data_IF_515543120362
#
_entry.id   IF_515543120362
#
_cell.length_a   1.000
_cell.length_b   1.000
_cell.length_c   1.000
_cell.angle_alpha   90.00
_cell.angle_beta   90.00
_cell.angle_gamma   90.00
#
_symmetry.space_group_name_H-M   'P 1'
#
loop_
_entity.id
_entity.type
_entity.pdbx_description
1 polymer ?
#
# COMPACT_ATOMS: atom_id res chain seq x y z
N UNK A 1 -32.09 -25.28 -38.16
CA UNK A 1 -31.29 -26.16 -37.74
C UNK A 1 -30.87 -25.18 -36.49
N UNK A 2 -31.11 -25.87 -35.18
CA UNK A 2 -30.55 -25.21 -33.76
C UNK A 2 -29.42 -24.95 -33.63
N UNK A 3 -29.03 -23.94 -33.62
CA UNK A 3 -27.51 -23.69 -33.34
C UNK A 3 -27.35 -23.92 -31.98
N UNK A 4 -25.72 -24.02 -31.59
CA UNK A 4 -24.93 -24.40 -30.12
C UNK A 4 -25.24 -22.93 -29.56
N UNK A 5 -25.68 -22.09 -30.17
CA UNK A 5 -26.04 -20.57 -28.93
C UNK A 5 -26.91 -20.77 -28.43
N UNK A 6 -28.03 -21.47 -28.81
CA UNK A 6 -29.38 -21.55 -27.67
C UNK A 6 -29.04 -22.34 -26.65
N UNK A 7 -27.73 -23.23 -26.44
CA UNK A 7 -27.93 -24.05 -24.96
C UNK A 7 -27.91 -22.70 -23.85
N UNK A 8 -28.44 -22.80 -22.86
CA UNK A 8 -28.69 -22.33 -21.79
C UNK A 8 -27.48 -22.61 -20.95
N UNK A 9 -26.40 -22.16 -20.74
CA UNK A 9 -25.25 -22.69 -19.97
C UNK A 9 -26.13 -22.25 -18.66
N UNK A 10 -25.83 -23.33 -17.97
CA UNK A 10 -26.13 -22.92 -16.65
C UNK A 10 -24.95 -22.87 -15.69
N UNK A 11 -25.34 -21.43 -15.44
CA UNK A 11 -23.91 -21.29 -14.66
C UNK A 11 -23.83 -22.24 -13.14
N UNK A 12 -22.66 -23.03 -12.54
CA UNK A 12 -22.73 -23.85 -11.64
C UNK A 12 -22.21 -22.47 -10.70
N UNK A 13 -23.07 -22.76 -9.42
CA UNK A 13 -22.57 -21.65 -8.34
C UNK A 13 -21.22 -21.91 -8.10
N UNK A 14 -20.44 -21.49 -7.50
CA UNK A 14 -18.80 -21.61 -6.90
C UNK A 14 -19.38 -22.12 -5.20
N UNK A 15 -19.03 -22.95 -5.20
CA UNK A 15 -18.87 -23.42 -3.80
C UNK A 15 -18.71 -22.84 -2.40
N UNK A 16 -18.92 -22.66 -1.52
CA UNK A 16 -18.75 -21.86 -0.55
C UNK A 16 -17.64 -21.92 0.10
N UNK A 17 -16.13 -21.48 0.50
CA UNK A 17 -15.01 -21.47 1.21
C UNK A 17 -14.84 -22.17 2.48
N UNK A 18 -15.93 -20.99 3.19
CA UNK A 18 -15.49 -22.11 4.91
C UNK A 18 -17.38 -21.64 5.57
N UNK A 19 -17.63 -22.38 6.40
CA UNK A 19 -18.37 -21.85 6.80
C UNK A 19 -19.48 -23.01 7.22
N UNK A 20 -20.65 -23.15 7.63
CA UNK A 20 -21.72 -23.92 7.52
C UNK A 20 -22.37 -24.22 6.30
N UNK A 21 -21.98 -23.09 5.44
CA UNK A 21 -22.35 -23.67 3.62
C UNK A 21 -21.41 -24.53 3.15
N UNK A 22 -20.17 -24.70 3.43
CA UNK A 22 -19.12 -25.43 3.22
C UNK A 22 -19.55 -27.11 4.25
N UNK A 23 -19.96 -27.05 5.12
CA UNK A 23 -20.35 -28.61 5.88
C UNK A 23 -21.57 -28.63 5.11
N UNK A 24 -22.70 -28.31 5.01
CA UNK A 24 -23.49 -28.46 4.16
C UNK A 24 -23.46 -29.21 2.82
N UNK A 25 -22.58 -28.60 1.95
CA UNK A 25 -21.87 -29.31 0.65
C UNK A 25 -21.39 -29.77 0.70
N UNK A 26 -20.25 -30.44 1.73
CA UNK A 26 -19.52 -31.32 1.72
C UNK A 26 -20.96 -32.56 2.84
N UNK A 27 -21.46 -32.14 3.67
CA UNK A 27 -22.45 -33.64 4.03
C UNK A 27 -23.84 -34.08 3.19
N UNK A 28 -23.91 -33.43 1.99
CA UNK A 28 -24.35 -33.72 1.06
C UNK A 28 -24.33 -34.31 -0.36
N UNK A 29 -22.62 -34.40 -0.58
CA UNK A 29 -22.18 -34.57 -1.44
C UNK A 29 -22.16 -34.11 -2.46
N UNK A 30 -22.05 -32.72 -2.40
CA UNK A 30 -22.32 -31.46 -3.35
C UNK A 30 -23.75 -31.28 -3.84
N UNK A 31 -24.79 -32.05 -3.83
CA UNK A 31 -26.31 -32.49 -3.80
C UNK A 31 -26.65 -30.98 -3.65
N UNK A 32 -26.32 -30.41 -2.44
CA UNK A 32 -26.87 -28.81 -1.91
C UNK A 32 -25.64 -28.04 -2.46
N UNK A 33 -26.01 -27.23 -3.21
CA UNK A 33 -25.03 -26.07 -3.08
C UNK A 33 -25.37 -24.73 -2.87
N UNK A 34 -25.73 -24.39 -0.98
CA UNK A 34 -25.91 -22.83 -0.68
C UNK A 34 -25.10 -21.58 -1.82
N UNK A 35 -23.93 -21.91 -2.11
CA UNK A 35 -23.18 -20.75 -2.40
C UNK A 35 -22.32 -20.16 -1.77
N UNK A 36 -21.42 -18.99 -2.21
CA UNK A 36 -20.76 -18.04 -1.88
C UNK A 36 -21.83 -17.40 -0.31
N UNK A 37 -21.19 -16.97 0.67
CA UNK A 37 -21.78 -15.69 1.88
C UNK A 37 -21.84 -14.00 0.78
N UNK A 38 -22.45 -13.14 1.24
CA UNK A 38 -22.41 -12.26 0.32
C UNK A 38 -20.90 -11.45 0.60
N UNK A 39 -20.28 -11.74 1.93
CA UNK A 39 -19.13 -11.16 2.77
C UNK A 39 -17.96 -12.16 1.63
N UNK A 40 -17.79 -13.28 1.26
CA UNK A 40 -17.27 -14.19 0.49
C UNK A 40 -17.25 -13.46 -0.90
N UNK A 41 -17.86 -13.33 -1.21
CA UNK A 41 -18.37 -12.54 -2.78
C UNK A 41 -17.39 -11.18 -2.63
N UNK A 42 -17.75 -10.08 -2.17
CA UNK A 42 -17.25 -9.18 -1.30
C UNK A 42 -15.66 -9.16 -1.73
N UNK A 43 -15.13 -10.24 -0.65
CA UNK A 43 -13.74 -10.33 -0.38
C UNK A 43 -13.36 -10.53 -1.83
N UNK A 44 -13.95 -11.94 -2.51
CA UNK A 44 -13.66 -12.35 -3.81
C UNK A 44 -13.39 -10.88 -4.89
N UNK A 45 -14.15 -10.13 -5.20
CA UNK A 45 -14.38 -9.06 -5.98
C UNK A 45 -13.27 -8.47 -5.32
N UNK A 46 -12.51 -7.95 -4.20
CA UNK A 46 -12.00 -7.35 -3.61
C UNK A 46 -10.59 -8.12 -4.27
N UNK A 47 -10.30 -8.86 -3.99
CA UNK A 47 -9.10 -9.96 -4.15
C UNK A 47 -8.92 -10.06 -5.86
N UNK A 48 -9.89 -10.21 -6.78
CA UNK A 48 -9.94 -10.36 -8.00
C UNK A 48 -9.36 -8.40 -8.26
N UNK A 49 -9.65 -7.04 -7.66
CA UNK A 49 -9.17 -5.92 -7.98
C UNK A 49 -7.65 -6.15 -7.80
N UNK A 50 -7.20 -6.00 -6.30
CA UNK A 50 -5.56 -6.20 -6.22
C UNK A 50 -4.91 -7.34 -7.27
N UNK A 51 -5.40 -8.37 -7.91
CA UNK A 51 -5.05 -9.12 -8.43
C UNK A 51 -4.68 -8.58 -10.01
N UNK A 52 -5.28 -7.64 -10.34
CA UNK A 52 -5.16 -6.69 -11.71
C UNK A 52 -3.90 -7.01 -12.28
N UNK A 53 -3.51 -6.30 -13.37
CA UNK A 53 -2.22 -6.38 -13.86
C UNK A 53 -1.73 -5.57 -14.37
N UNK A 54 -0.57 -5.01 -13.49
CA UNK A 54 0.17 -4.22 -13.58
C UNK A 54 1.05 -3.71 -15.22
N UNK A 55 1.11 -2.83 -15.63
CA UNK A 55 1.58 -2.56 -16.89
C UNK A 55 3.21 -2.14 -16.31
N UNK A 56 3.94 -2.73 -16.12
CA UNK A 56 5.63 -2.36 -16.13
C UNK A 56 5.47 -2.56 -14.12
N UNK A 57 6.21 -1.39 -13.74
CA UNK A 57 6.14 -0.55 -12.06
C UNK A 57 4.85 -0.03 -12.09
N UNK A 58 4.52 0.17 -11.13
CA UNK A 58 3.71 0.86 -10.31
C UNK A 58 4.00 1.16 -9.06
N UNK A 59 4.84 3.38 -8.73
CA UNK A 59 5.02 3.55 -7.73
C UNK A 59 3.93 3.66 -6.77
N UNK A 60 4.07 4.03 -5.76
CA UNK A 60 2.96 4.19 -4.77
C UNK A 60 4.15 5.05 -3.75
N UNK A 61 3.88 6.56 -3.80
CA UNK A 61 4.25 7.33 -2.57
C UNK A 61 3.23 7.56 -1.29
N UNK A 62 3.49 7.17 0.04
CA UNK A 62 3.61 7.14 1.10
C UNK A 62 3.92 8.06 1.98
N UNK A 63 2.93 9.35 2.19
CA UNK A 63 3.26 10.27 2.81
C UNK A 63 2.16 10.82 3.83
N UNK A 64 2.65 11.64 4.73
CA UNK A 64 2.51 12.38 6.12
C UNK A 64 2.71 13.35 6.31
N UNK A 65 2.94 14.47 6.26
CA UNK A 65 3.63 15.91 7.04
C UNK A 65 3.46 15.93 8.45
N UNK A 66 2.47 14.57 9.49
CA UNK A 66 2.49 14.81 10.94
C UNK A 66 3.30 13.44 11.13
N UNK A 67 4.61 13.40 11.85
CA UNK A 67 5.03 12.45 12.19
C UNK A 67 3.74 11.44 13.73
N UNK A 68 4.10 10.38 13.57
CA UNK A 68 3.21 9.29 14.40
C UNK A 68 1.86 9.17 13.94
N UNK A 69 1.22 9.66 12.99
CA UNK A 69 0.48 9.43 12.14
C UNK A 69 -0.18 7.56 11.88
N UNK A 70 0.96 7.30 11.87
CA UNK A 70 0.84 5.59 11.22
C UNK A 70 1.09 5.61 9.75
N UNK A 71 2.28 6.46 9.20
CA UNK A 71 2.52 6.35 7.82
C UNK A 71 3.34 5.03 7.35
N UNK A 72 4.11 4.55 7.89
CA UNK A 72 5.34 3.83 7.82
C UNK A 72 4.27 2.28 8.04
N UNK A 73 3.76 2.22 9.41
CA UNK A 73 2.52 1.14 9.52
C UNK A 73 1.49 0.98 8.44
N UNK A 74 1.56 2.15 7.78
CA UNK A 74 0.15 1.57 6.61
C UNK A 74 1.17 1.58 5.46
N UNK A 75 2.07 2.23 5.12
CA UNK A 75 3.09 1.67 3.93
C UNK A 75 3.47 0.00 4.65
N UNK A 76 3.37 -0.66 5.23
CA UNK A 76 3.48 -1.94 5.68
C UNK A 76 2.41 -3.11 5.51
N UNK A 77 1.36 -2.50 6.31
CA UNK A 77 -0.06 -2.81 6.13
C UNK A 77 -0.25 -3.05 3.97
N UNK A 78 -0.46 -2.11 3.42
CA UNK A 78 -0.73 -2.39 1.94
C UNK A 78 0.22 -3.43 1.55
N UNK A 79 1.91 -2.16 2.00
CA UNK A 79 2.53 -3.48 1.18
C UNK A 79 2.42 -5.33 0.76
N UNK A 80 2.12 -4.97 2.95
CA UNK A 80 1.74 -6.63 3.04
C UNK A 80 0.94 -7.52 2.50
N UNK A 81 -0.26 -6.62 2.27
CA UNK A 81 -1.55 -7.09 1.70
C UNK A 81 -1.24 -7.17 0.22
N UNK A 82 -0.90 -6.25 -0.35
CA UNK A 82 -0.09 -6.74 -1.43
C UNK A 82 0.25 -7.90 -2.11
N UNK A 83 1.72 -8.48 -1.48
CA UNK A 83 2.71 -9.29 -1.57
C UNK A 83 2.06 -10.72 -1.30
N UNK A 84 1.25 -10.57 -0.04
CA UNK A 84 0.40 -11.84 0.12
C UNK A 84 -0.79 -12.25 -1.36
N UNK A 85 -1.64 -11.21 -1.87
CA UNK A 85 -2.29 -11.63 -2.48
C UNK A 85 -1.59 -12.01 -4.39
N UNK A 86 -1.06 -11.00 -4.49
CA UNK A 86 -0.41 -11.28 -5.74
C UNK A 86 0.64 -11.62 -5.73
N UNK A 87 0.90 -12.47 -6.72
CA UNK A 87 1.77 -13.68 -7.53
C UNK A 87 3.62 -12.93 -7.57
N UNK A 88 3.19 -11.36 -8.09
CA UNK A 88 4.48 -10.65 -8.00
C UNK A 88 5.36 -10.03 -6.99
N UNK A 89 6.14 -9.71 -7.12
CA UNK A 89 7.26 -8.65 -6.08
C UNK A 89 6.55 -7.32 -6.01
N UNK A 90 6.70 -7.11 -4.62
CA UNK A 90 6.47 -5.54 -3.96
C UNK A 90 7.46 -5.64 -2.73
N UNK A 91 8.12 -4.26 -3.04
CA UNK A 91 9.03 -3.28 -2.28
C UNK A 91 8.79 -2.12 -1.59
N UNK A 92 8.56 -2.23 -0.41
CA UNK A 92 8.95 -0.50 0.22
C UNK A 92 10.40 -0.19 0.40
N UNK A 93 10.51 0.56 0.25
CA UNK A 93 11.64 1.47 0.16
C UNK A 93 11.03 3.03 1.45
N UNK A 94 12.17 2.88 2.44
CA UNK A 94 12.19 3.98 3.12
C UNK A 94 12.64 4.97 2.57
N UNK A 95 12.50 6.06 2.62
CA UNK A 95 12.79 7.48 1.85
C UNK A 95 12.52 8.57 2.96
N UNK A 96 13.06 8.23 3.91
CA UNK A 96 12.54 9.16 5.63
C UNK A 96 13.81 9.60 5.93
N UNK A 97 14.52 10.82 5.70
CA UNK A 97 15.87 10.93 5.98
C UNK A 97 16.36 11.71 7.35
N UNK A 98 14.68 11.45 8.84
CA UNK A 98 14.84 11.14 9.68
C UNK A 98 15.03 10.18 10.22
N UNK A 99 15.89 9.39 10.50
CA UNK A 99 16.04 8.05 10.65
C UNK A 99 14.56 6.79 10.68
N UNK A 100 14.67 6.57 9.09
CA UNK A 100 13.72 5.77 8.74
C UNK A 100 13.60 4.16 9.73
N UNK A 101 12.54 4.15 9.95
CA UNK A 101 11.79 2.92 11.29
C UNK A 101 11.68 2.05 10.24
N UNK A 102 11.56 2.32 9.31
CA UNK A 102 10.49 1.07 7.86
C UNK A 102 11.41 -0.35 8.50
N UNK A 103 12.67 -0.48 8.60
CA UNK A 103 13.21 -2.29 8.56
C UNK A 103 13.18 -2.26 10.05
N UNK A 104 12.75 -1.84 10.93
CA UNK A 104 12.19 -2.34 12.28
C UNK A 104 11.11 -3.06 12.25
N UNK A 105 9.97 -3.58 11.13
CA UNK A 105 9.02 -3.55 10.96
C UNK A 105 8.93 -5.23 10.45
N UNK A 106 10.25 -5.30 9.84
CA UNK A 106 10.63 -6.72 9.55
C UNK A 106 11.89 -7.51 10.11
N UNK A 107 11.65 -9.14 10.34
CA UNK A 107 12.69 -9.41 10.70
C UNK A 107 14.23 -8.84 9.91
N UNK A 108 15.13 -8.35 10.38
CA UNK A 108 16.41 -8.29 9.98
C UNK A 108 17.26 -9.20 9.47
N UNK A 109 17.41 -9.19 7.98
CA UNK A 109 17.96 -10.77 7.08
C UNK A 109 19.54 -9.83 6.69
N UNK A 110 19.17 -8.23 6.80
CA UNK A 110 20.74 -7.67 6.16
C UNK A 110 20.76 -6.24 6.62
N UNK A 111 21.72 -5.50 6.54
CA UNK A 111 22.18 -4.51 7.33
C UNK A 111 21.90 -3.05 6.34
N UNK A 112 22.06 -3.90 4.75
CA UNK A 112 22.29 -2.79 3.57
C UNK A 112 21.20 -1.81 3.36
N UNK A 113 21.50 -0.93 3.18
CA UNK A 113 20.51 0.49 3.16
C UNK A 113 20.33 0.92 1.62
N UNK A 114 19.96 1.86 1.15
CA UNK A 114 19.63 2.55 0.23
C UNK A 114 20.68 2.71 -0.94
N UNK A 115 22.38 3.66 -0.06
CA UNK A 115 23.22 3.58 -0.26
C UNK A 115 24.28 2.39 -0.36
N UNK A 116 24.23 1.40 0.17
CA UNK A 116 24.39 -0.01 -0.25
C UNK A 116 24.28 -0.46 -1.52
N UNK A 117 23.16 -0.11 -1.93
CA UNK A 117 22.61 -0.81 -2.90
C UNK A 117 22.73 -0.07 -4.58
N UNK A 118 22.79 1.74 -4.20
CA UNK A 118 23.46 2.30 -5.32
C UNK A 118 24.97 2.33 -5.37
N UNK A 119 25.35 2.11 -4.31
CA UNK A 119 27.25 1.77 -4.67
C UNK A 119 27.27 0.40 -4.99
N UNK A 120 26.47 -0.27 -5.39
CA UNK A 120 26.70 -2.24 -5.93
C UNK A 120 27.19 -2.37 -7.63
N UNK A 121 27.85 -1.70 -8.01
CA UNK A 121 28.26 -1.57 -9.49
C UNK A 121 27.58 -3.04 -9.99
N UNK A 122 26.96 -4.18 -9.12
CA UNK A 122 26.86 -5.53 -9.83
C UNK A 122 25.39 -5.92 -10.15
N UNK A 123 24.89 -5.41 -9.61
CA UNK A 123 23.31 -5.09 -10.04
C UNK A 123 22.78 -5.30 -11.30
N UNK A 124 22.65 -6.91 -11.80
CA UNK A 124 22.35 -7.35 -12.82
C UNK A 124 21.01 -8.43 -13.24
N UNK A 125 20.54 -9.29 -11.51
CA UNK A 125 19.81 -9.58 -11.36
C UNK A 125 18.78 -9.36 -10.17
N UNK A 126 17.80 -10.11 -9.93
CA UNK A 126 16.92 -10.01 -8.83
C UNK A 126 17.75 -9.99 -7.55
N UNK A 127 18.30 -11.22 -7.71
CA UNK A 127 19.32 -11.96 -6.51
C UNK A 127 20.06 -11.14 -5.95
N UNK A 128 20.85 -10.08 -6.67
CA UNK A 128 21.80 -9.01 -6.63
C UNK A 128 20.87 -7.67 -5.50
N UNK A 129 19.79 -7.73 -6.01
CA UNK A 129 18.85 -6.48 -5.24
C UNK A 129 18.22 -7.38 -4.16
N UNK A 130 18.22 -8.38 -4.12
CA UNK A 130 17.23 -9.10 -2.71
C UNK A 130 18.51 -8.88 -1.72
N UNK A 131 19.62 -9.27 -1.72
CA UNK A 131 20.95 -9.19 -0.48
C UNK A 131 21.21 -7.97 0.13
N UNK A 132 20.18 -6.98 -0.66
CA UNK A 132 19.84 -5.52 0.14
C UNK A 132 18.53 -5.21 0.84
N UNK A 133 18.04 -5.92 0.62
CA UNK A 133 16.69 -6.43 1.09
C UNK A 133 16.39 -7.07 2.63
N UNK A 134 15.27 -6.74 3.19
CA UNK A 134 14.78 -7.84 4.39
C UNK A 134 13.30 -8.02 4.21
N UNK A 135 12.67 -9.23 4.43
CA UNK A 135 11.97 -10.04 4.12
C UNK A 135 10.28 -10.00 5.22
N UNK A 136 9.32 -9.79 4.82
CA UNK A 136 8.30 -9.86 5.99
C UNK A 136 7.88 -11.12 5.52
N UNK A 137 6.99 -11.87 6.62
CA UNK A 137 6.53 -13.27 6.37
C UNK A 137 5.44 -13.03 5.60
N UNK A 138 4.39 -12.04 4.74
CA UNK A 138 4.10 -11.62 3.65
C UNK A 138 4.43 -11.32 2.46
N UNK A 139 5.84 -11.64 2.79
CA UNK A 139 6.53 -11.76 1.18
C UNK A 139 7.18 -10.34 1.04
N UNK A 140 6.55 -9.45 1.33
CA UNK A 140 6.86 -7.74 1.05
C UNK A 140 8.45 -7.80 1.60
N UNK A 141 9.53 -7.30 0.47
CA UNK A 141 10.58 -6.71 0.80
C UNK A 141 10.19 -5.04 1.19
N UNK A 142 11.30 -5.44 1.72
CA UNK A 142 11.67 -3.75 2.94
C UNK A 142 13.17 -3.10 2.65
N UNK A 143 13.56 -2.21 2.14
CA UNK A 143 14.83 -1.36 1.29
C UNK A 143 14.94 -0.59 2.61
N UNK A 144 16.41 -0.61 3.50
CA UNK A 144 16.24 -0.03 4.39
C UNK A 144 16.60 1.70 3.99
N UNK A 145 16.47 2.85 4.68
CA UNK A 145 17.39 4.06 4.37
C UNK A 145 18.98 3.95 4.99
N UNK A 146 19.45 5.06 5.56
CA UNK A 146 20.48 5.11 5.90
C UNK A 146 20.52 5.37 7.43
N UNK A 147 21.21 4.62 8.28
CA UNK A 147 21.07 4.80 9.75
C UNK A 147 22.10 6.22 10.14
N UNK A 148 22.82 6.76 9.89
CA UNK A 148 23.50 7.57 9.92
C UNK A 148 22.62 8.86 9.45
N UNK A 149 22.25 10.21 10.81
CA UNK A 149 21.34 11.07 10.24
C UNK A 149 22.12 11.94 8.94
N UNK A 150 22.99 12.70 9.61
CA UNK A 150 23.65 13.21 8.61
C UNK A 150 23.68 12.46 6.66
N UNK A 151 24.27 11.24 6.91
CA UNK A 151 24.25 10.49 4.89
C UNK A 151 22.53 10.25 5.06
N UNK A 152 21.73 10.40 6.02
CA UNK A 152 20.50 10.01 5.51
C UNK A 152 19.45 11.68 5.16
N UNK A 153 20.11 12.84 5.71
CA UNK A 153 19.84 14.27 5.04
C UNK A 153 20.33 14.24 3.69
N UNK A 154 21.16 13.54 2.96
CA UNK A 154 22.18 13.84 2.01
C UNK A 154 21.50 12.97 1.09
N UNK A 155 20.56 12.10 1.03
CA UNK A 155 19.82 11.29 0.00
C UNK A 155 19.21 12.09 -0.85
N UNK A 156 19.48 12.39 -1.60
CA UNK A 156 18.94 12.88 -2.78
C UNK A 156 18.27 12.42 -4.27
N UNK A 157 17.30 13.59 -4.88
CA UNK A 157 16.76 13.35 -6.22
C UNK A 157 16.81 12.52 -6.77
N UNK A 158 18.29 12.87 -7.60
CA UNK A 158 18.65 11.73 -7.80
C UNK A 158 19.22 10.48 -7.50
N UNK A 159 19.65 10.21 -6.36
CA UNK A 159 19.98 8.93 -5.65
C UNK A 159 18.38 8.44 -5.45
N UNK A 160 17.53 8.84 -5.18
CA UNK A 160 16.09 8.22 -5.29
C UNK A 160 15.62 7.58 -6.89
N UNK A 161 15.71 8.80 -7.70
CA UNK A 161 16.02 8.01 -9.16
C UNK A 161 16.44 7.39 -9.21
N UNK A 162 17.76 6.79 -9.21
CA UNK A 162 18.61 6.10 -9.43
C UNK A 162 18.07 4.53 -8.43
N UNK A 163 17.42 4.69 -7.55
CA UNK A 163 17.27 3.72 -6.96
C UNK A 163 16.21 3.39 -7.34
N UNK A 164 15.01 4.09 -7.71
CA UNK A 164 13.93 3.74 -8.66
C UNK A 164 14.13 3.35 -10.15
N UNK A 165 14.70 3.62 -10.36
CA UNK A 165 15.59 2.74 -12.05
C UNK A 165 16.19 1.16 -12.08
N UNK A 166 16.60 1.13 -10.64
CA UNK A 166 17.49 -0.17 -10.41
C UNK A 166 15.83 -0.71 -9.92
N UNK A 167 15.34 -0.60 -9.30
CA UNK A 167 13.84 -1.66 -8.47
C UNK A 167 13.02 -1.97 -9.55
N UNK A 168 12.46 -0.74 -10.48
CA UNK A 168 11.71 -1.24 -11.37
C UNK A 168 11.96 -2.13 -12.56
N UNK A 169 13.34 -2.71 -12.54
CA UNK A 169 13.48 -3.76 -13.34
C UNK A 169 13.00 -5.34 -12.48
N UNK A 170 12.86 -5.31 -11.40
CA UNK A 170 12.44 -5.95 -10.26
C UNK A 170 11.23 -6.35 -9.98
N UNK A 171 10.76 -5.25 -9.37
CA UNK A 171 9.32 -5.32 -9.04
C UNK A 171 8.53 -4.45 -9.30
N UNK A 172 7.20 -5.08 -9.19
CA UNK A 172 5.96 -4.73 -9.82
C UNK A 172 5.10 -3.30 -9.64
N UNK A 173 5.64 -3.46 -7.49
CA UNK A 173 5.22 -2.44 -6.62
C UNK A 173 6.18 -1.92 -5.89
N UNK A 174 6.39 -1.04 -5.87
CA UNK A 174 7.17 -0.11 -5.24
C UNK A 174 6.40 0.91 -4.45
N UNK A 175 6.22 0.42 -3.22
CA UNK A 175 5.94 1.35 -2.39
C UNK A 175 7.09 2.25 -1.71
N UNK A 176 6.95 4.03 -1.07
CA UNK A 176 7.66 4.65 -0.49
C UNK A 176 7.21 5.28 0.30
N UNK A 177 7.81 4.66 1.66
CA UNK A 177 7.61 5.49 2.87
C UNK A 177 8.48 6.48 3.18
N UNK A 178 7.83 7.78 2.89
CA UNK A 178 8.30 9.40 2.90
C UNK A 178 8.29 9.56 3.79
N UNK A 179 9.71 10.79 4.08
CA UNK A 179 9.73 11.43 5.74
C UNK A 179 8.08 12.47 5.68
N UNK A 180 8.47 13.09 6.58
CA UNK A 180 7.60 14.18 7.40
C UNK A 180 7.91 15.53 6.54
N UNK A 181 8.51 15.95 5.72
CA UNK A 181 9.37 17.11 4.65
C UNK A 181 8.88 17.25 3.58
N UNK A 182 8.34 17.63 3.06
CA UNK A 182 7.47 17.87 1.26
C UNK A 182 8.52 18.70 1.17
N UNK A 183 9.81 19.38 1.44
CA UNK A 183 10.69 20.16 1.46
C UNK A 183 12.24 19.37 0.80
N UNK A 184 12.75 18.35 1.40
CA UNK A 184 13.62 17.53 1.38
C UNK A 184 13.82 17.17 -0.11
N UNK A 185 14.83 17.56 -0.71
CA UNK A 185 15.44 16.94 -1.94
C UNK A 185 14.85 15.62 -2.48
N UNK A 186 15.17 14.36 -2.26
CA UNK A 186 14.29 13.13 -2.72
C UNK A 186 13.20 13.15 -3.01
N UNK A 187 12.58 14.05 -1.86
CA UNK A 187 10.78 14.41 -2.37
C UNK A 187 10.48 14.87 -3.69
N UNK A 188 11.34 15.04 -4.01
CA UNK A 188 10.84 15.96 -5.38
C UNK A 188 11.15 15.03 -6.47
N UNK A 189 12.06 14.30 -6.60
CA UNK A 189 12.05 12.73 -7.37
C UNK A 189 10.65 11.76 -6.89
N UNK A 190 10.28 11.25 -5.34
CA UNK A 190 9.49 10.21 -5.12
C UNK A 190 8.04 10.82 -5.82
N UNK A 191 7.35 12.42 -5.93
CA UNK A 191 6.75 12.89 -6.21
C UNK A 191 6.11 12.36 -7.46
N UNK A 192 7.82 13.23 -8.33
CA UNK A 192 7.61 13.04 -9.76
C UNK A 192 7.52 11.85 -10.12
N UNK A 193 8.38 10.83 -9.92
CA UNK A 193 8.02 9.35 -9.98
C UNK A 193 6.81 8.65 -9.76
N UNK A 194 5.86 9.19 -9.02
CA UNK A 194 5.02 8.04 -7.98
C UNK A 194 3.96 8.56 -9.62
N UNK A 195 2.64 7.20 -9.35
CA UNK A 195 1.76 7.27 -10.39
C UNK A 195 0.65 6.84 -9.33
N UNK A 196 0.70 6.87 -8.09
CA UNK A 196 -0.54 7.13 -7.18
C UNK A 196 0.37 7.83 -5.50
N UNK A 197 -1.24 8.64 -4.59
CA UNK A 197 -0.34 8.84 -3.58
C UNK A 197 -1.60 8.20 -2.90
N UNK A 198 -0.64 7.85 -1.65
CA UNK A 198 -1.58 7.52 -0.18
C UNK A 198 -1.50 8.77 0.63
N UNK A 199 -2.28 9.38 1.11
CA UNK A 199 -1.81 10.34 2.04
C UNK A 199 -2.07 9.82 3.55
N UNK A 200 -1.21 9.95 4.58
CA UNK A 200 -1.97 9.50 5.61
C UNK A 200 -2.17 10.73 6.49
N UNK A 201 -3.27 10.16 7.24
CA UNK A 201 -4.10 11.64 8.42
C UNK A 201 -4.18 10.46 9.85
N UNK A 202 -4.63 11.05 10.85
CA UNK A 202 -5.32 10.85 11.97
C UNK A 202 -6.85 11.26 12.06
N UNK A 203 -7.49 10.63 12.93
CA UNK A 203 -8.33 11.77 13.43
C UNK A 203 -8.75 12.50 13.90
N UNK A 204 -7.19 13.41 14.74
CA UNK A 204 -7.15 14.39 15.65
C UNK A 204 -7.21 15.87 14.21
N UNK A 205 -7.41 16.88 14.92
CA UNK A 205 -8.09 18.16 14.12
C UNK A 205 -6.30 18.36 13.83
N UNK A 206 -4.98 18.56 14.16
CA UNK A 206 -4.25 18.71 13.89
C UNK A 206 -3.36 17.64 12.58
N UNK A 207 -3.57 16.22 13.21
CA UNK A 207 -3.72 15.34 11.91
C UNK A 207 -4.47 15.26 10.22
N UNK A 208 -5.52 15.91 10.56
CA UNK A 208 -6.39 16.56 9.38
C UNK A 208 -6.03 17.40 9.04
N UNK A 209 -5.82 18.87 9.68
CA UNK A 209 -5.15 20.07 9.19
C UNK A 209 -3.53 19.64 8.36
N UNK A 210 -3.01 18.91 8.72
CA UNK A 210 -1.79 18.64 8.28
C UNK A 210 -1.74 17.88 7.23
N UNK A 211 -2.74 17.01 6.95
CA UNK A 211 -3.17 16.05 5.36
C UNK A 211 -4.15 17.35 4.50
N UNK A 212 -4.50 17.84 4.89
CA UNK A 212 -5.39 19.18 3.74
C UNK A 212 -3.69 20.06 3.39
N UNK A 213 -3.37 20.85 4.30
CA UNK A 213 -2.21 21.37 3.54
C UNK A 213 -1.13 20.52 2.90
N UNK A 214 -0.69 19.25 3.24
CA UNK A 214 -0.40 18.59 2.02
C UNK A 214 -1.12 18.79 1.01
N UNK A 215 -2.11 18.33 0.82
CA UNK A 215 -2.92 18.53 -0.31
C UNK A 215 -2.97 20.07 -1.35
N UNK A 216 -3.05 20.97 -0.31
CA UNK A 216 -2.59 22.53 -0.68
C UNK A 216 -1.53 22.21 -1.59
N UNK A 217 -0.09 22.26 -0.72
CA UNK A 217 1.03 22.35 -0.68
C UNK A 217 0.81 22.02 -2.36
N UNK A 218 0.98 20.23 -2.48
CA UNK A 218 0.68 19.57 -3.53
C UNK A 218 -0.06 20.19 -5.11
N UNK A 219 -1.24 20.52 -5.05
CA UNK A 219 -1.95 21.86 -5.95
C UNK A 219 -0.73 22.47 -5.99
N UNK A 220 -0.59 23.43 -5.44
CA UNK A 220 0.68 24.64 -6.17
C UNK A 220 1.86 24.40 -6.44
N UNK A 221 2.28 22.94 -5.96
CA UNK A 221 2.94 22.67 -6.93
C UNK A 221 3.31 21.89 -8.04
N UNK A 222 2.08 22.25 -8.56
CA UNK A 222 2.51 21.07 -9.69
C UNK A 222 1.67 19.82 -10.14
N UNK A 223 1.41 19.26 -8.91
CA UNK A 223 0.85 17.77 -8.71
C UNK A 223 -0.62 18.03 -8.32
N UNK A 224 -1.30 18.60 -9.20
CA UNK A 224 -2.78 18.32 -9.24
C UNK A 224 -3.23 16.97 -9.56
N UNK A 225 -2.51 16.56 -10.70
CA UNK A 225 -2.93 14.66 -10.90
C UNK A 225 -2.87 14.08 -9.93
N UNK A 226 -1.68 13.74 -8.72
CA UNK A 226 -1.54 12.97 -7.83
C UNK A 226 -2.54 13.06 -6.86
N UNK A 227 -3.00 14.85 -6.41
CA UNK A 227 -4.25 14.87 -5.76
C UNK A 227 -5.25 14.70 -5.98
N UNK A 228 -5.65 14.68 -7.28
CA UNK A 228 -7.26 14.08 -7.53
C UNK A 228 -7.24 12.88 -7.81
N UNK A 229 -6.18 11.90 -7.83
CA UNK A 229 -5.67 10.46 -7.82
C UNK A 229 -5.40 9.79 -6.10
N UNK A 230 -5.42 10.68 -5.18
CA UNK A 230 -4.92 10.51 -4.20
C UNK A 230 -6.16 9.85 -3.30
N UNK A 231 -5.49 8.27 -2.40
CA UNK A 231 -5.85 8.09 -1.25
C UNK A 231 -5.87 8.50 -0.03
N UNK A 232 -6.49 9.44 0.48
CA UNK A 232 -6.32 9.28 2.39
C UNK A 232 -6.62 8.29 2.82
N UNK A 233 -5.86 8.30 3.73
CA UNK A 233 -5.96 6.78 4.94
C UNK A 233 -6.45 7.68 6.04
N UNK A 234 -7.37 7.16 7.04
CA UNK A 234 -7.79 8.08 8.40
C UNK A 234 -7.46 6.91 9.40
N UNK A 235 -6.36 6.97 10.27
CA UNK A 235 -6.18 5.85 11.11
C UNK A 235 -6.72 6.21 12.06
N UNK A 236 -7.78 5.39 12.96
CA UNK A 236 -8.29 5.74 13.95
C UNK A 236 -7.05 5.60 15.36
N UNK A 237 -7.00 6.65 16.65
CA UNK A 237 -6.52 6.36 17.72
C UNK A 237 -6.92 4.98 18.68
N UNK A 238 -6.07 4.75 19.72
CA UNK A 238 -6.74 4.16 20.16
C UNK A 238 -8.05 4.63 21.23
N UNK A 239 -9.00 3.31 20.92
CA UNK A 239 -10.19 3.99 21.73
C UNK A 239 -10.46 4.45 22.83
N UNK A 240 -11.30 5.61 23.02
CA UNK A 240 -11.44 6.81 24.20
C UNK A 240 -10.61 7.71 23.69
N UNK A 241 -9.70 7.89 22.55
CA UNK A 241 -8.51 9.38 22.35
C UNK A 241 -9.62 9.97 21.50
N UNK A 242 -9.16 11.89 22.15
CA UNK A 242 -10.00 12.79 21.55
C UNK A 242 -10.30 12.59 19.90
N UNK A 243 -11.28 12.63 19.16
CA UNK A 243 -10.84 12.49 17.81
C UNK A 243 -12.68 13.66 17.04
N UNK A 244 -12.34 13.96 15.93
CA UNK A 244 -13.06 14.79 15.02
C UNK A 244 -14.15 13.95 14.31
N UNK A 245 -15.28 14.27 14.17
CA UNK A 245 -16.64 13.86 13.40
C UNK A 245 -16.06 12.87 12.54
N UNK A 246 -15.68 12.07 12.50
CA UNK A 246 -14.96 10.42 11.38
C UNK A 246 -15.82 11.08 10.22
N UNK A 247 -17.13 11.02 10.11
CA UNK A 247 -17.79 11.18 8.47
C UNK A 247 -17.61 12.73 8.18
N UNK A 248 -17.57 13.87 9.15
CA UNK A 248 -17.35 15.05 8.58
C UNK A 248 -15.99 15.21 7.62
N UNK A 249 -15.18 14.40 8.14
CA UNK A 249 -13.42 14.72 8.25
C UNK A 249 -13.86 13.65 6.87
N UNK A 250 -14.32 12.30 6.55
CA UNK A 250 -13.94 11.70 5.77
C UNK A 250 -15.12 12.54 3.39
N UNK A 251 -16.09 13.14 4.35
CA UNK A 251 -17.41 14.16 3.20
C UNK A 251 -16.08 15.22 3.07
N UNK A 252 -15.13 15.55 3.89
CA UNK A 252 -14.44 16.64 3.52
C UNK A 252 -12.90 16.27 2.50
N UNK A 253 -12.47 15.03 2.96
CA UNK A 253 -11.32 15.10 2.40
C UNK A 253 -11.87 14.13 0.72
N UNK A 254 -12.96 13.49 0.84
CA UNK A 254 -14.14 13.08 -0.51
C UNK A 254 -13.99 13.96 -1.64
N UNK A 255 -14.27 15.38 -1.14
CA UNK A 255 -14.21 16.65 -1.75
C UNK A 255 -13.31 16.76 -2.61
N UNK A 256 -11.88 16.24 -2.28
CA UNK A 256 -10.86 16.48 -3.04
C UNK A 256 -10.05 15.51 -3.75
N UNK A 257 -9.92 14.44 -3.04
CA UNK A 257 -9.55 13.06 -3.77
C UNK A 257 -10.14 12.03 -3.84
N UNK A 258 -9.61 11.02 -4.71
CA UNK A 258 -10.56 10.11 -5.33
C UNK A 258 -10.79 9.03 -4.26
N UNK A 259 -10.94 8.90 -3.10
CA UNK A 259 -11.18 7.96 -2.00
C UNK A 259 -10.60 8.32 -0.41
N UNK A 260 -11.20 7.79 0.43
CA UNK A 260 -11.11 7.92 1.84
C UNK A 260 -11.19 6.83 2.57
N UNK A 261 -10.00 6.08 3.11
CA UNK A 261 -9.83 5.05 3.81
C UNK A 261 -9.75 5.03 5.40
N UNK A 262 -11.13 4.71 6.35
CA UNK A 262 -10.62 4.34 7.47
C UNK A 262 -9.90 3.41 7.97
N UNK A 263 -8.89 3.41 9.03
CA UNK A 263 -7.97 2.00 9.07
C UNK A 263 -8.32 2.34 10.77
N UNK A 264 -8.86 1.28 11.50
CA UNK A 264 -9.56 0.84 12.95
C UNK A 264 -8.18 1.11 13.74
N UNK A 265 -7.81 1.32 15.12
CA UNK A 265 -7.24 0.88 15.74
C UNK A 265 -6.92 -0.65 16.10
N UNK A 266 -5.88 -0.85 15.71
CA UNK A 266 -5.73 -2.20 15.96
C UNK A 266 -3.98 -2.18 16.90
N UNK A 267 -4.20 -3.15 18.15
CA UNK A 267 -3.73 -3.32 19.30
C UNK A 267 -1.60 -4.03 18.60
N UNK A 268 -2.41 -4.79 18.08
CA UNK A 268 -0.62 -5.47 17.09
C UNK A 268 0.15 -4.40 16.29
N UNK A 269 -0.76 -3.53 15.56
CA UNK A 269 -0.25 -2.18 14.75
C UNK A 269 0.28 -1.06 15.55
N UNK A 270 0.06 -1.20 17.04
CA UNK A 270 0.31 -0.49 18.25
C UNK A 270 1.74 -0.38 18.57
N UNK A 271 1.95 -2.10 18.51
CA UNK A 271 3.12 -2.22 19.29
C UNK A 271 4.62 -1.56 18.61
N UNK A 272 4.23 -1.08 17.19
CA UNK A 272 5.51 -0.15 16.56
C UNK A 272 6.49 -1.37 16.27
N UNK A 273 6.26 -2.65 16.47
CA UNK A 273 6.93 -3.79 15.98
C UNK A 273 7.22 -4.38 14.32
N UNK A 274 7.51 -5.44 14.36
CA UNK A 274 7.02 -6.31 13.42
C UNK A 274 5.99 -6.46 13.02
N UNK A 275 5.10 -6.39 11.92
CA UNK A 275 3.70 -6.45 10.86
C UNK A 275 3.33 -8.04 10.41
N UNK A 276 2.77 -8.35 11.20
CA UNK A 276 1.94 -9.83 10.98
C UNK A 276 0.45 -9.65 10.86
N UNK A 277 0.27 -9.97 9.45
CA UNK A 277 -0.80 -10.01 9.06
C UNK A 277 -2.25 -10.93 9.73
N UNK A 278 -1.25 -12.03 10.15
CA UNK A 278 -2.44 -12.80 11.10
C UNK A 278 -2.77 -13.02 12.06
N UNK A 279 -1.98 -11.21 12.64
CA UNK A 279 -2.18 -10.82 14.51
C UNK A 279 -3.32 -9.66 14.06
N UNK A 280 -3.56 -9.40 13.28
CA UNK A 280 -4.42 -8.17 12.81
C UNK A 280 -6.02 -8.76 13.28
N UNK A 281 -6.32 -7.98 13.68
CA UNK A 281 -8.20 -7.99 13.87
C UNK A 281 -8.69 -8.24 12.82
N UNK A 282 -10.05 -8.72 12.62
CA UNK A 282 -11.29 -9.05 11.48
C UNK A 282 -11.29 -7.77 10.53
N UNK A 283 -11.37 -6.78 11.39
CA UNK A 283 -11.92 -5.25 11.26
C UNK A 283 -10.55 -4.43 10.07
N UNK A 284 -9.66 -4.29 10.89
CA UNK A 284 -8.37 -4.37 10.36
C UNK A 284 -7.57 -4.73 8.98
N UNK A 285 -7.79 -5.78 9.07
CA UNK A 285 -7.33 -6.55 8.13
C UNK A 285 -8.41 -6.19 6.76
N UNK A 286 -10.09 -6.57 6.97
CA UNK A 286 -10.68 -6.42 5.85
C UNK A 286 -10.22 -4.70 5.36
N UNK A 287 -10.21 -3.53 6.43
CA UNK A 287 -9.63 -2.09 5.68
C UNK A 287 -8.72 -2.27 4.82
N UNK A 288 -7.40 -2.66 5.34
CA UNK A 288 -6.20 -3.20 4.61
C UNK A 288 -6.65 -3.50 2.73
N UNK A 289 -7.56 -4.78 2.81
CA UNK A 289 -7.68 -5.09 1.58
C UNK A 289 -8.68 -4.10 0.55
N UNK A 290 -9.59 -3.55 1.34
CA UNK A 290 -10.30 -2.38 0.61
C UNK A 290 -9.59 -1.42 0.39
N UNK A 291 -8.49 -0.60 1.01
CA UNK A 291 -7.34 0.04 0.65
C UNK A 291 -6.52 -0.49 -0.49
N UNK A 292 -5.92 -1.70 -0.26
CA UNK A 292 -5.41 -2.29 -1.46
C UNK A 292 -6.11 -2.29 -2.95
N UNK A 293 -7.42 -2.76 -2.78
CA UNK A 293 -8.33 -2.63 -4.00
C UNK A 293 -8.79 -1.23 -4.27
N UNK A 294 -8.77 -0.58 -4.12
CA UNK A 294 -9.12 0.81 -3.94
C UNK A 294 -7.54 1.36 -5.01
N UNK A 295 -6.38 1.35 -4.19
CA UNK A 295 -4.99 1.66 -5.05
C UNK A 295 -4.86 0.84 -6.13
N UNK A 296 -5.30 -0.58 -6.45
CA UNK A 296 -5.42 -1.32 -7.62
C UNK A 296 -5.87 -1.17 -8.66
N UNK A 297 -7.22 -0.18 -8.45
CA UNK A 297 -7.96 0.25 -9.70
C UNK A 297 -7.51 1.11 -10.68
N UNK A 298 -6.24 1.58 -10.22
CA UNK A 298 -5.69 2.42 -11.01
C UNK A 298 -4.42 1.71 -12.03
N UNK A 299 -3.98 0.29 -11.89
CA UNK A 299 -2.95 -0.23 -11.97
C UNK A 299 -2.92 -0.47 -13.65
N UNK A 300 -4.26 -0.73 -14.18
CA UNK A 300 -4.81 -0.63 -15.30
C UNK A 300 -4.22 0.75 -16.55
N UNK A 301 -4.25 1.81 -15.50
CA UNK A 301 -4.13 3.37 -16.17
C UNK A 301 -2.34 2.94 -16.74
N UNK A 302 -2.29 3.88 -18.10
CA UNK A 302 -1.59 3.68 -18.57
C UNK A 302 -0.41 4.99 -18.45
N UNK A 303 0.33 5.26 -17.11
CA UNK A 303 0.98 6.40 -16.59
C UNK A 303 2.14 6.87 -17.44
N UNK A 304 2.71 6.40 -18.68
CA UNK A 304 3.68 6.57 -19.09
C UNK A 304 3.51 7.83 -20.01
N UNK A 305 2.30 8.28 -20.10
CA UNK A 305 1.68 10.26 -20.52
C UNK A 305 2.29 11.28 -19.59
N UNK A 306 2.32 10.53 -18.38
CA UNK A 306 2.65 11.92 -17.52
C UNK A 306 4.35 11.58 -17.36
N UNK A 307 5.46 11.11 -17.81
CA UNK A 307 6.89 11.85 -17.41
C UNK A 307 7.56 11.50 -18.39
N UNK A 308 6.94 12.96 -19.25
CA UNK A 308 7.69 13.36 -20.21
C UNK A 308 8.12 15.04 -20.05
#
# INVERSE_FOLDING_TARGET
MPSLDDVPLRRVKKAAGSGWRRAVHHATGGAINPGMSAEERRLQELVARIRQPVRGDYRIAVLSLKGGVGKTTTTMGLGSIFSSIRGDRVIAVDANPDFGTLSQRVPLQTRSTVRDLLLDPTIARYSDVRRHTSQAGSRLEVLASERDPAASEAFSEDEYRNVARILQRFYNIILTDCGTGLMHSAMAGVLDLAHSLVLISSSAIDGARSAAATLDWLSLHGHDHLVRNAVVVINLPRPGAPNVGINQLRDYFLSRCRAVHIIPYDGHLGEGAEIDLTRLSKDTKRAYVELAATVADDFATDHRRYGG
#
